data_IF_605217255300
#
_entry.id   IF_605217255300
#
_cell.length_a   1.000
_cell.length_b   1.000
_cell.length_c   1.000
_cell.angle_alpha   90.00
_cell.angle_beta   90.00
_cell.angle_gamma   90.00
#
_symmetry.space_group_name_H-M   'P 1'
#
loop_
_entity.id
_entity.type
_entity.pdbx_description
1 polymer ?
#
# COMPACT_ATOMS: atom_id res chain seq x y z
N UNK A 1 -68.81 -32.68 -41.31
CA UNK A 1 -67.78 -31.70 -40.92
C UNK A 1 -66.44 -32.08 -39.94
N UNK A 2 -65.74 -31.97 -40.70
CA UNK A 2 -64.56 -32.44 -39.80
C UNK A 2 -63.57 -30.83 -39.36
N UNK A 3 -63.49 -30.81 -37.97
CA UNK A 3 -62.80 -29.91 -37.49
C UNK A 3 -61.14 -30.22 -37.31
N UNK A 4 -60.32 -29.33 -38.15
CA UNK A 4 -59.18 -29.39 -37.81
C UNK A 4 -58.33 -28.85 -36.56
N UNK A 5 -58.24 -29.35 -35.74
CA UNK A 5 -56.80 -28.84 -34.77
C UNK A 5 -55.82 -28.22 -34.92
N UNK A 6 -55.64 -26.72 -35.24
CA UNK A 6 -54.04 -26.42 -36.02
C UNK A 6 -53.42 -26.63 -34.29
N UNK A 7 -52.22 -27.14 -33.73
CA UNK A 7 -51.63 -26.68 -32.86
C UNK A 7 -50.91 -25.99 -32.94
N UNK A 8 -50.48 -24.75 -32.25
CA UNK A 8 -49.32 -24.10 -32.42
C UNK A 8 -48.44 -24.03 -31.46
N UNK A 9 -46.99 -24.75 -32.16
CA UNK A 9 -45.82 -25.33 -31.16
C UNK A 9 -45.29 -23.32 -30.71
N UNK A 10 -45.14 -23.06 -29.80
CA UNK A 10 -44.39 -22.02 -28.99
C UNK A 10 -42.90 -22.89 -28.90
N UNK A 11 -42.26 -22.48 -29.70
CA UNK A 11 -40.58 -22.92 -29.50
C UNK A 11 -39.99 -21.56 -28.24
N UNK A 12 -39.78 -22.24 -27.39
CA UNK A 12 -38.92 -21.29 -26.27
C UNK A 12 -37.99 -21.55 -26.62
N UNK A 13 -36.97 -20.45 -27.23
CA UNK A 13 -35.71 -20.42 -27.30
C UNK A 13 -35.57 -20.05 -26.03
N UNK A 14 -34.69 -21.66 -24.71
CA UNK A 14 -34.01 -21.16 -24.13
C UNK A 14 -32.62 -20.66 -24.61
N UNK A 15 -32.22 -19.41 -24.24
CA UNK A 15 -30.52 -19.01 -24.44
C UNK A 15 -30.06 -19.58 -23.73
N UNK A 16 -29.17 -20.63 -24.12
CA UNK A 16 -28.06 -21.19 -23.34
C UNK A 16 -27.01 -20.19 -22.89
N UNK A 17 -26.93 -19.55 -21.54
CA UNK A 17 -25.75 -18.65 -21.23
C UNK A 17 -24.77 -19.35 -21.15
N UNK A 18 -23.65 -19.01 -21.83
CA UNK A 18 -22.96 -19.90 -22.30
C UNK A 18 -21.95 -19.72 -20.59
N UNK A 19 -21.63 -20.75 -20.26
CA UNK A 19 -20.50 -20.60 -18.31
C UNK A 19 -19.85 -20.08 -18.62
N UNK A 20 -19.86 -18.67 -17.33
CA UNK A 20 -18.90 -17.66 -17.37
C UNK A 20 -17.33 -18.45 -17.17
N UNK A 21 -16.64 -17.88 -18.04
CA UNK A 21 -14.96 -18.48 -17.67
C UNK A 21 -14.65 -18.49 -16.69
N UNK A 22 -13.95 -19.21 -15.62
CA UNK A 22 -13.62 -19.41 -14.55
C UNK A 22 -12.54 -18.10 -13.96
N UNK A 23 -12.63 -17.40 -13.19
CA UNK A 23 -11.83 -16.58 -12.77
C UNK A 23 -10.26 -16.78 -12.34
N UNK A 24 -9.37 -16.20 -13.04
CA UNK A 24 -8.05 -16.31 -12.76
C UNK A 24 -7.51 -16.28 -11.41
N UNK A 25 -7.03 -17.07 -10.59
CA UNK A 25 -6.25 -16.70 -9.25
C UNK A 25 -5.58 -15.67 -9.07
N UNK A 26 -4.93 -14.79 -8.54
CA UNK A 26 -4.28 -14.29 -8.26
C UNK A 26 -4.30 -13.62 -6.54
N UNK A 27 -2.58 -13.19 -6.40
CA UNK A 27 -2.39 -12.87 -5.04
C UNK A 27 -1.89 -11.88 -5.13
N UNK A 28 -1.99 -11.00 -3.71
CA UNK A 28 -1.41 -9.96 -3.88
C UNK A 28 -0.80 -9.80 -2.22
N UNK A 29 0.45 -9.49 -2.20
CA UNK A 29 1.07 -8.93 -0.44
C UNK A 29 1.04 -7.59 -0.33
N UNK A 30 0.95 -7.83 1.16
CA UNK A 30 0.96 -6.31 1.69
C UNK A 30 1.66 -6.66 3.25
N UNK A 31 2.54 -5.65 3.21
CA UNK A 31 3.16 -5.49 4.65
C UNK A 31 3.04 -4.86 5.84
N UNK A 32 1.89 -5.74 6.27
CA UNK A 32 0.89 -5.09 7.32
C UNK A 32 0.52 -6.12 8.22
N UNK A 33 0.37 -6.47 9.34
CA UNK A 33 -0.58 -7.66 9.91
C UNK A 33 -2.25 -7.30 9.82
N UNK A 34 -2.86 -6.22 9.71
CA UNK A 34 -4.25 -6.01 9.41
C UNK A 34 -4.40 -4.93 8.18
N UNK A 35 -5.14 -5.71 7.72
CA UNK A 35 -6.10 -5.36 6.44
C UNK A 35 -6.82 -4.50 6.38
N UNK A 36 -6.73 -2.98 7.45
CA UNK A 36 -7.23 -1.78 7.62
C UNK A 36 -8.04 -0.66 6.35
N UNK A 37 -8.37 0.19 6.64
CA UNK A 37 -9.08 0.90 5.73
C UNK A 37 -7.81 1.74 5.31
N UNK A 38 -6.55 1.83 5.27
CA UNK A 38 -5.47 2.51 4.80
C UNK A 38 -5.10 1.86 3.30
N UNK A 39 -6.18 0.51 3.11
CA UNK A 39 -5.14 0.16 1.76
C UNK A 39 -6.45 0.09 0.70
N UNK A 40 -6.91 1.13 0.32
CA UNK A 40 -7.81 0.93 -0.30
C UNK A 40 -8.11 0.79 -0.98
N UNK A 41 -6.63 0.59 -2.03
CA UNK A 41 -6.40 0.13 -3.15
C UNK A 41 -5.98 -1.40 -3.54
N UNK A 42 -5.94 -1.66 -2.75
CA UNK A 42 -6.18 -3.24 -2.92
C UNK A 42 -7.47 -3.67 -2.35
N UNK A 43 -8.37 -3.31 -1.16
CA UNK A 43 -9.37 -3.90 -0.69
C UNK A 43 -11.11 -2.99 -1.71
N UNK A 44 -11.03 -2.06 -2.02
CA UNK A 44 -11.67 -1.47 -2.59
C UNK A 44 -12.16 -2.34 -4.22
N UNK A 45 -11.40 -3.02 -4.67
CA UNK A 45 -11.42 -3.63 -5.59
C UNK A 45 -12.03 -4.90 -5.91
N UNK A 46 -11.65 -5.21 -4.58
CA UNK A 46 -12.56 -7.01 -4.24
C UNK A 46 -14.13 -6.25 -4.11
N UNK A 47 -13.89 -5.58 -3.67
CA UNK A 47 -15.04 -5.28 -2.59
C UNK A 47 -16.70 -4.98 -3.85
N UNK A 48 -16.25 -3.99 -4.74
CA UNK A 48 -16.61 -3.16 -6.23
C UNK A 48 -16.34 -3.97 -7.19
N UNK A 49 -15.68 -5.33 -7.08
CA UNK A 49 -15.89 -6.52 -7.95
C UNK A 49 -15.17 -6.12 -9.25
N UNK A 50 -14.18 -4.99 -9.05
CA UNK A 50 -13.13 -4.13 -10.29
C UNK A 50 -12.32 -4.88 -11.39
N UNK A 51 -11.86 -6.20 -9.61
CA UNK A 51 -10.70 -6.93 -10.93
C UNK A 51 -11.41 -8.51 -11.30
N UNK A 52 -12.91 -8.72 -10.94
CA UNK A 52 -13.89 -9.92 -11.31
C UNK A 52 -13.99 -9.76 -12.34
N UNK A 53 -14.42 -8.18 -12.34
CA UNK A 53 -15.01 -7.49 -13.91
C UNK A 53 -13.85 -7.86 -15.13
N UNK A 54 -12.64 -7.59 -14.81
CA UNK A 54 -11.53 -8.25 -15.76
C UNK A 54 -11.20 -9.70 -15.96
N UNK A 55 -11.86 -10.53 -15.15
CA UNK A 55 -11.42 -12.15 -14.99
C UNK A 55 -10.72 -12.64 -14.37
N UNK A 56 -10.40 -11.88 -12.87
CA UNK A 56 -9.45 -12.24 -11.64
C UNK A 56 -10.26 -12.15 -10.73
N UNK A 57 -9.99 -13.75 -10.39
CA UNK A 57 -10.33 -13.79 -8.22
C UNK A 57 -8.66 -13.15 -7.47
N UNK A 58 -9.20 -12.36 -6.79
CA UNK A 58 -7.95 -11.81 -6.30
C UNK A 58 -7.90 -11.95 -4.91
N UNK A 59 -6.69 -12.40 -4.38
CA UNK A 59 -6.35 -13.00 -2.67
C UNK A 59 -5.46 -11.32 -2.40
N UNK A 60 -5.79 -10.84 -1.29
CA UNK A 60 -4.68 -10.25 -0.69
C UNK A 60 -4.12 -10.45 0.25
N UNK A 61 -3.44 -10.63 0.90
CA UNK A 61 -2.56 -11.69 1.97
C UNK A 61 -1.38 -10.65 2.68
N UNK A 62 -1.56 -10.57 4.16
CA UNK A 62 -0.27 -9.40 4.85
C UNK A 62 0.40 -10.63 5.17
N UNK A 63 2.22 -9.89 5.28
CA UNK A 63 3.51 -10.58 5.29
C UNK A 63 3.51 -9.34 6.24
N UNK A 64 5.07 -9.18 6.99
CA UNK A 64 5.93 -9.13 7.65
C UNK A 64 6.68 -8.00 6.95
N UNK A 65 6.67 -7.60 6.05
CA UNK A 65 6.92 -6.16 5.17
C UNK A 65 7.59 -6.25 3.59
N UNK A 66 8.28 -5.86 3.16
CA UNK A 66 8.47 -5.96 1.38
C UNK A 66 9.72 -6.46 1.59
N UNK A 67 10.74 -7.17 1.81
CA UNK A 67 11.48 -8.21 1.94
C UNK A 67 10.47 -9.70 1.95
N UNK A 68 9.93 -10.22 3.05
CA UNK A 68 8.73 -11.11 3.07
C UNK A 68 7.92 -10.98 1.72
N UNK A 69 7.46 -10.17 1.13
CA UNK A 69 6.56 -9.96 -0.10
C UNK A 69 7.58 -10.20 -1.01
N UNK A 70 8.51 -9.64 -1.39
CA UNK A 70 9.75 -9.89 -2.52
C UNK A 70 9.93 -11.86 -2.40
N UNK A 71 9.91 -12.11 -1.23
CA UNK A 71 10.56 -13.45 -1.03
C UNK A 71 9.58 -14.33 -1.58
N UNK A 72 8.04 -13.88 -1.14
CA UNK A 72 7.06 -14.85 -1.58
C UNK A 72 6.77 -14.73 -3.29
N UNK A 73 7.24 -13.32 -4.21
CA UNK A 73 7.09 -13.35 -5.85
C UNK A 73 7.95 -14.35 -6.01
N UNK A 74 9.29 -14.20 -5.56
CA UNK A 74 10.25 -15.29 -6.12
C UNK A 74 9.93 -16.38 -6.12
N UNK A 75 9.94 -17.08 -5.09
CA UNK A 75 9.10 -18.40 -4.83
C UNK A 75 8.05 -18.64 -5.26
N UNK A 76 7.23 -17.47 -6.06
CA UNK A 76 5.24 -17.47 -6.68
C UNK A 76 4.62 -17.97 -6.04
N UNK A 77 4.59 -18.05 -4.51
CA UNK A 77 3.51 -18.35 -3.54
C UNK A 77 2.44 -16.76 -4.44
N UNK A 78 2.89 -15.59 -4.40
CA UNK A 78 2.76 -14.53 -4.73
C UNK A 78 2.88 -13.85 -5.73
N UNK A 79 2.07 -12.96 -6.67
CA UNK A 79 1.88 -12.23 -7.81
C UNK A 79 2.40 -11.07 -7.62
N UNK A 80 1.35 -10.17 -6.65
CA UNK A 80 1.97 -8.75 -6.88
C UNK A 80 2.39 -8.87 -5.32
N UNK A 81 2.61 -7.07 -4.87
CA UNK A 81 3.13 -7.39 -3.90
C UNK A 81 3.15 -5.35 -3.76
N UNK A 82 2.46 -4.98 -2.36
CA UNK A 82 3.22 -3.58 -2.31
C UNK A 82 4.36 -3.27 -1.25
N UNK A 83 5.06 -2.85 -1.95
CA UNK A 83 6.29 -2.49 -1.23
C UNK A 83 6.70 -1.23 -0.96
N UNK A 84 7.77 -0.67 -0.24
CA UNK A 84 8.42 0.22 -0.07
C UNK A 84 9.40 0.47 -1.35
N UNK A 85 9.12 1.87 -1.21
CA UNK A 85 10.86 2.09 -2.57
C UNK A 85 11.87 1.26 -2.50
N UNK A 86 12.62 1.18 -0.73
CA UNK A 86 13.62 1.23 -0.58
C UNK A 86 14.02 -0.62 -0.41
N UNK A 87 12.87 -1.31 -0.48
CA UNK A 87 12.66 -2.63 -0.55
C UNK A 87 12.76 -2.98 -2.24
N UNK A 88 11.89 -2.04 -2.81
CA UNK A 88 12.41 -2.39 -4.08
C UNK A 88 13.87 -1.78 -5.34
N UNK A 89 14.60 -0.96 -4.67
CA UNK A 89 15.54 -0.60 -4.38
C UNK A 89 16.62 -1.39 -4.34
N UNK A 90 16.76 -2.26 -2.94
CA UNK A 90 17.49 -3.48 -2.52
C UNK A 90 17.15 -4.52 -3.18
N UNK A 91 16.25 -4.90 -3.74
CA UNK A 91 15.81 -6.08 -4.35
C UNK A 91 16.93 -5.92 -5.60
N UNK A 92 16.59 -4.53 -6.30
CA UNK A 92 17.40 -4.97 -7.44
C UNK A 92 18.86 -4.18 -7.39
N UNK A 93 19.40 -3.54 -6.61
CA UNK A 93 20.87 -3.42 -6.25
C UNK A 93 21.52 -4.28 -5.86
N UNK A 94 21.42 -4.78 -4.41
CA UNK A 94 21.88 -5.94 -3.53
C UNK A 94 21.29 -7.14 -3.90
N UNK A 95 20.36 -7.74 -4.18
CA UNK A 95 20.08 -8.92 -4.07
C UNK A 95 19.83 -9.69 -5.72
N UNK A 96 20.12 -8.83 -6.82
CA UNK A 96 19.57 -9.62 -8.62
C UNK A 96 18.27 -9.90 -8.40
N UNK A 97 18.17 -9.54 -7.83
CA UNK A 97 16.03 -9.35 -7.94
C UNK A 97 15.42 -8.26 -8.84
N UNK A 98 15.08 -9.16 -10.07
CA UNK A 98 14.36 -7.88 -10.98
C UNK A 98 13.24 -7.72 -10.54
N UNK A 99 13.26 -7.04 -9.53
CA UNK A 99 11.37 -6.75 -9.02
C UNK A 99 10.77 -5.37 -10.03
N UNK A 100 9.98 -4.96 -10.21
CA UNK A 100 9.68 -3.75 -11.10
C UNK A 100 8.35 -2.90 -10.55
N UNK A 101 8.51 -1.78 -9.99
CA UNK A 101 7.09 -0.48 -9.98
C UNK A 101 6.09 -0.78 -10.94
N UNK A 102 5.14 -1.04 -10.98
CA UNK A 102 4.25 -0.90 -11.32
C UNK A 102 3.07 0.77 -11.56
N UNK A 103 3.18 1.12 -9.86
CA UNK A 103 2.51 1.75 -9.48
C UNK A 103 2.77 2.77 -8.33
N UNK A 104 3.48 4.15 -8.39
CA UNK A 104 3.25 5.24 -6.76
C UNK A 104 2.23 5.51 -6.37
N UNK A 105 2.24 4.60 -4.91
CA UNK A 105 1.10 5.10 -4.29
C UNK A 105 1.23 5.81 -2.85
N UNK A 106 2.62 5.86 -2.64
CA UNK A 106 2.84 7.44 -1.78
C UNK A 106 4.10 7.80 -1.14
N UNK A 107 4.44 8.95 -0.85
CA UNK A 107 5.90 9.52 -0.62
C UNK A 107 5.99 8.79 1.11
N UNK A 108 7.40 8.93 1.22
CA UNK A 108 7.52 8.69 2.26
C UNK A 108 7.30 9.51 3.97
N UNK A 109 6.27 8.77 4.83
CA UNK A 109 5.66 9.36 5.42
C UNK A 109 5.75 8.93 6.88
N UNK A 110 7.07 7.84 6.82
CA UNK A 110 7.26 7.43 7.72
C UNK A 110 7.89 8.76 8.93
N UNK A 111 8.41 8.12 9.95
CA UNK A 111 8.64 9.05 11.03
C UNK A 111 8.91 8.34 12.49
N UNK A 112 9.82 8.77 13.25
CA UNK A 112 9.78 8.14 14.77
C UNK A 112 9.44 9.15 15.67
N UNK A 113 8.23 8.13 16.33
CA UNK A 113 6.99 8.70 16.98
C UNK A 113 8.01 8.34 18.51
N UNK A 114 7.79 9.60 19.66
CA UNK A 114 8.17 9.42 20.72
C UNK A 114 7.08 10.18 21.53
N UNK A 115 7.34 9.92 22.75
CA UNK A 115 6.50 10.20 24.27
C UNK A 115 6.52 11.75 24.03
N UNK A 116 4.94 12.41 24.11
CA UNK A 116 5.45 13.81 23.81
C UNK A 116 5.88 14.88 24.73
N UNK A 117 5.50 14.38 26.24
CA UNK A 117 5.99 14.79 27.14
C UNK A 117 7.59 13.85 28.03
N UNK A 118 8.18 13.44 27.06
CA UNK A 118 9.56 12.43 27.37
C UNK A 118 10.62 13.41 26.99
N UNK A 119 11.43 12.61 27.73
CA UNK A 119 12.96 13.30 27.39
C UNK A 119 13.24 13.53 26.35
N UNK A 120 13.32 12.30 25.19
CA UNK A 120 13.38 12.78 23.54
C UNK A 120 12.74 13.79 22.37
N UNK A 121 13.58 15.08 22.32
CA UNK A 121 13.30 16.23 22.03
C UNK A 121 13.95 16.12 20.50
N UNK A 122 15.00 15.41 20.01
CA UNK A 122 15.67 15.31 19.62
C UNK A 122 15.93 13.86 18.84
N UNK A 123 16.33 14.07 17.34
CA UNK A 123 17.11 12.79 16.84
C UNK A 123 18.65 12.50 17.55
N UNK A 124 19.01 13.51 18.25
CA UNK A 124 20.15 13.34 18.73
C UNK A 124 19.95 12.79 19.95
N UNK A 125 18.36 13.11 20.86
CA UNK A 125 18.20 12.09 21.64
C UNK A 125 17.99 10.15 21.83
N UNK A 126 18.25 10.19 20.29
CA UNK A 126 17.77 8.27 20.28
C UNK A 126 19.15 7.62 20.06
N UNK A 127 20.42 8.18 20.58
CA UNK A 127 21.34 7.69 21.37
C UNK A 127 21.42 6.77 22.16
N UNK A 128 21.43 5.64 22.46
CA UNK A 128 21.60 5.07 23.35
C UNK A 128 20.13 4.28 24.00
N UNK A 129 19.16 4.62 22.55
CA UNK A 129 17.73 4.28 22.90
C UNK A 129 17.51 3.07 22.15
N UNK A 130 15.99 2.25 22.35
CA UNK A 130 15.28 1.05 21.89
C UNK A 130 14.49 1.84 20.79
N UNK A 131 14.57 1.65 19.58
CA UNK A 131 13.82 2.00 18.69
C UNK A 131 13.22 0.93 18.06
N UNK A 132 11.67 0.80 18.44
CA UNK A 132 10.51 -0.01 17.80
C UNK A 132 10.51 -0.10 16.52
N UNK A 133 10.10 -1.06 15.72
CA UNK A 133 9.69 -0.82 14.47
C UNK A 133 8.87 -2.40 13.99
N UNK A 134 8.14 -1.96 12.75
CA UNK A 134 7.00 -3.27 13.05
C UNK A 134 7.94 -4.60 12.59
N UNK A 135 8.69 -4.74 12.16
CA UNK A 135 9.69 -6.32 11.50
C UNK A 135 10.87 -5.69 11.03
N UNK A 136 11.93 -6.22 11.40
CA UNK A 136 13.07 -5.85 10.46
C UNK A 136 13.13 -6.22 9.18
N UNK A 137 12.15 -6.76 8.56
CA UNK A 137 11.90 -6.76 7.01
C UNK A 137 11.43 -5.56 6.50
N UNK A 138 10.82 -4.62 7.12
CA UNK A 138 10.37 -3.94 6.49
C UNK A 138 10.93 -2.35 5.84
N UNK A 139 10.64 -1.60 4.76
CA UNK A 139 11.16 -0.97 4.25
C UNK A 139 11.64 0.54 4.91
N UNK A 140 11.08 0.52 6.49
CA UNK A 140 11.54 1.36 7.76
C UNK A 140 12.94 1.08 8.10
N UNK A 141 13.41 -0.08 7.99
CA UNK A 141 14.78 0.16 8.32
C UNK A 141 15.70 0.52 7.78
N UNK A 142 15.60 0.64 6.83
CA UNK A 142 16.58 1.56 5.60
C UNK A 142 16.54 3.12 6.16
N UNK A 143 15.04 3.16 5.86
CA UNK A 143 14.80 4.65 6.01
C UNK A 143 15.57 5.31 7.81
N UNK A 144 15.23 4.28 8.33
CA UNK A 144 15.59 4.65 10.01
C UNK A 144 17.57 4.52 10.41
N UNK A 145 17.85 3.88 9.75
CA UNK A 145 19.02 3.51 9.75
C UNK A 145 20.57 4.91 8.64
N UNK A 146 19.30 5.67 7.35
CA UNK A 146 19.65 6.41 6.95
C UNK A 146 19.72 7.81 8.46
N UNK A 147 18.50 7.77 8.52
CA UNK A 147 18.34 9.31 9.43
C UNK A 147 19.24 9.36 10.20
N UNK A 148 19.39 8.00 11.11
CA UNK A 148 20.11 8.05 12.15
C UNK A 148 21.69 8.48 11.85
N UNK A 149 22.17 7.98 10.57
CA UNK A 149 23.52 8.10 10.19
C UNK A 149 23.29 9.41 9.74
N UNK A 150 22.92 10.12 8.94
CA UNK A 150 22.67 11.94 8.35
C UNK A 150 22.67 12.45 9.93
N UNK A 151 22.16 12.21 10.68
CA UNK A 151 22.45 12.93 12.01
C UNK A 151 23.48 12.30 13.23
N UNK A 152 24.81 12.18 12.48
CA UNK A 152 25.35 11.33 13.35
C UNK A 152 25.55 9.86 14.29
N UNK A 153 24.75 9.23 14.40
CA UNK A 153 24.52 8.39 15.27
C UNK A 153 24.70 7.17 14.35
N UNK A 154 25.59 6.02 15.12
CA UNK A 154 25.68 4.94 14.22
C UNK A 154 24.50 3.77 14.63
N UNK A 155 24.11 3.33 13.56
CA UNK A 155 22.55 2.51 13.92
C UNK A 155 22.40 1.23 14.34
N UNK A 156 24.14 1.00 13.88
CA UNK A 156 24.76 -0.20 14.33
C UNK A 156 25.37 -0.63 15.86
N UNK A 157 25.16 0.71 16.41
CA UNK A 157 26.37 0.61 17.90
C UNK A 157 25.41 1.45 18.47
N UNK A 158 25.00 2.49 18.17
CA UNK A 158 24.46 3.63 19.06
C UNK A 158 22.98 3.48 19.79
N UNK A 159 22.19 2.68 19.01
CA UNK A 159 20.75 2.42 19.29
C UNK A 159 20.77 0.70 18.65
N UNK A 160 19.35 0.59 19.61
CA UNK A 160 18.84 -1.38 19.24
C UNK A 160 17.58 -0.73 18.56
N UNK A 161 17.48 -1.41 17.02
CA UNK A 161 16.33 -1.42 16.60
C UNK A 161 15.62 -3.14 16.81
N UNK A 162 14.22 -2.82 17.41
CA UNK A 162 13.38 -3.76 18.25
C UNK A 162 12.20 -4.44 17.34
N UNK A 163 11.97 -5.54 16.48
CA UNK A 163 10.57 -5.76 15.83
C UNK A 163 9.34 -5.43 17.03
N UNK A 164 8.34 -4.85 16.93
CA UNK A 164 8.13 -4.49 18.08
C UNK A 164 6.22 -5.10 17.54
N UNK A 165 6.01 -5.63 16.32
CA UNK A 165 5.19 -5.66 15.88
C UNK A 165 4.07 -4.60 15.53
N UNK A 166 2.83 -4.22 15.38
CA UNK A 166 1.86 -3.11 14.94
C UNK A 166 1.13 -3.19 15.69
N UNK A 167 0.25 -2.30 15.86
CA UNK A 167 -0.94 -1.61 16.87
C UNK A 167 -0.73 -1.35 18.50
N UNK A 168 -1.50 -1.87 18.41
CA UNK A 168 -1.22 -2.91 20.32
C UNK A 168 0.02 -2.97 20.96
N UNK A 169 0.36 -3.99 20.64
CA UNK A 169 1.72 -4.39 20.53
C UNK A 169 2.81 -3.64 20.65
N UNK A 170 3.10 -2.51 19.77
CA UNK A 170 4.09 -1.61 19.64
C UNK A 170 3.53 -0.21 20.82
N UNK A 171 2.72 -0.31 20.90
CA UNK A 171 2.17 1.15 21.57
C UNK A 171 2.31 -0.01 23.05
N UNK A 172 2.11 -0.55 23.30
CA UNK A 172 2.95 -1.33 24.72
C UNK A 172 4.38 -1.31 24.76
N UNK A 173 4.90 -1.06 24.06
CA UNK A 173 6.04 -1.44 24.22
C UNK A 173 6.59 -0.41 24.21
N UNK A 174 6.12 0.42 23.68
CA UNK A 174 6.42 2.10 24.31
C UNK A 174 6.20 2.73 25.77
N UNK A 175 5.09 2.29 26.06
CA UNK A 175 4.01 2.97 26.88
C UNK A 175 4.99 2.40 28.65
N UNK A 176 5.51 0.90 28.40
CA UNK A 176 6.30 -0.09 29.16
C UNK A 176 7.78 0.27 29.04
N UNK A 177 8.27 1.37 28.50
CA UNK A 177 9.56 1.41 28.01
C UNK A 177 9.96 0.36 27.47
N UNK A 178 9.99 -0.27 27.11
CA UNK A 178 10.88 -1.55 26.57
C UNK A 178 11.09 -1.09 25.28
N UNK A 179 10.64 0.15 25.01
CA UNK A 179 11.29 0.73 23.23
C UNK A 179 11.31 2.09 23.86
N UNK A 180 11.71 3.21 23.64
CA UNK A 180 11.90 4.63 23.86
C UNK A 180 11.17 5.36 23.03
N UNK A 181 11.14 4.62 21.56
CA UNK A 181 11.14 5.67 20.15
C UNK A 181 10.07 4.41 19.51
N UNK A 182 9.30 4.53 18.27
CA UNK A 182 8.69 4.20 17.33
C UNK A 182 8.86 4.24 16.18
N UNK A 183 9.12 4.22 15.06
CA UNK A 183 9.31 4.08 13.59
C UNK A 183 8.62 3.07 13.28
N UNK A 184 7.74 4.32 12.69
CA UNK A 184 6.35 3.72 11.64
C UNK A 184 5.82 4.86 10.33
N UNK A 185 5.10 4.48 9.87
CA UNK A 185 4.24 4.56 8.52
C UNK A 185 3.30 6.08 9.48
N UNK A 186 2.85 6.87 8.32
CA UNK A 186 2.02 8.06 8.76
C UNK A 186 0.54 7.54 9.71
N UNK A 187 -0.20 6.68 9.10
CA UNK A 187 -1.60 6.22 9.26
C UNK A 187 -1.26 5.06 10.65
N UNK A 188 0.15 4.64 10.76
CA UNK A 188 0.13 3.36 12.22
C UNK A 188 0.61 4.78 13.20
N UNK A 189 1.22 5.69 12.81
CA UNK A 189 1.29 6.76 13.76
C UNK A 189 0.12 7.27 14.52
N UNK A 190 -0.72 7.97 13.24
CA UNK A 190 -2.31 8.64 13.47
C UNK A 190 -3.29 7.70 14.33
N UNK A 191 -2.78 5.91 14.43
CA UNK A 191 -3.51 4.86 15.01
C UNK A 191 -2.79 4.91 16.85
N UNK A 192 -1.62 5.10 16.48
CA UNK A 192 -1.33 4.71 18.38
C UNK A 192 -2.13 6.38 19.11
N UNK A 193 -2.23 7.70 18.05
CA UNK A 193 -2.59 9.05 18.45
C UNK A 193 -4.17 8.44 19.25
N UNK A 194 -4.47 7.88 18.36
CA UNK A 194 -6.15 7.56 18.68
C UNK A 194 -6.50 6.34 19.88
N UNK A 195 -4.96 5.93 20.02
CA UNK A 195 -5.10 4.99 21.20
C UNK A 195 -5.06 6.45 22.36
N UNK A 196 -4.74 7.33 22.75
CA UNK A 196 -4.89 8.46 23.42
C UNK A 196 -3.15 8.71 23.88
N UNK A 197 -2.47 8.05 23.03
CA UNK A 197 -0.71 8.61 23.39
C UNK A 197 -0.39 9.77 22.43
N UNK A 198 -0.30 10.60 23.66
CA UNK A 198 0.54 11.82 22.94
C UNK A 198 1.88 11.73 22.80
N UNK A 199 2.07 11.94 21.23
CA UNK A 199 3.58 11.88 20.46
C UNK A 199 3.90 13.02 19.62
N UNK A 200 5.13 13.24 19.70
CA UNK A 200 5.57 14.12 18.80
C UNK A 200 6.83 13.31 17.87
N UNK A 201 6.42 13.52 16.82
CA UNK A 201 7.42 12.77 15.57
C UNK A 201 8.42 13.13 15.03
N UNK A 202 9.29 13.14 14.88
CA UNK A 202 11.01 13.11 14.46
C UNK A 202 10.43 12.53 12.77
N UNK A 203 11.19 13.22 12.12
CA UNK A 203 11.38 13.00 10.78
C UNK A 203 11.82 13.82 9.70
N UNK A 204 12.79 13.75 8.77
CA UNK A 204 13.71 14.27 7.89
C UNK A 204 12.47 15.14 6.82
N UNK A 205 12.01 16.60 7.07
CA UNK A 205 11.61 16.78 5.80
C UNK A 205 11.84 16.34 4.28
N UNK A 206 13.10 16.19 3.95
CA UNK A 206 13.32 16.16 2.71
C UNK A 206 12.30 14.66 2.01
N UNK A 207 11.69 13.46 3.40
CA UNK A 207 11.32 12.19 2.59
C UNK A 207 10.38 12.66 2.13
N UNK A 208 9.53 13.54 2.70
CA UNK A 208 8.42 14.20 1.50
C UNK A 208 8.42 14.18 -0.11
N UNK A 209 9.67 14.37 -0.20
CA UNK A 209 10.40 14.73 -2.16
C UNK A 209 10.48 13.01 -1.97
N UNK A 210 10.70 12.09 -1.55
CA UNK A 210 10.67 10.84 -1.97
C UNK A 210 10.01 9.52 -1.94
N UNK A 211 9.80 8.80 -3.31
CA UNK A 211 8.62 7.77 -3.34
C UNK A 211 8.76 6.95 -2.34
N UNK A 212 7.79 6.28 -1.75
CA UNK A 212 7.62 4.90 -0.95
C UNK A 212 6.53 4.02 -1.55
N UNK A 213 5.52 4.09 -1.08
CA UNK A 213 4.72 2.46 -1.43
C UNK A 213 4.49 2.80 -2.84
N UNK A 214 5.18 1.36 -3.40
CA UNK A 214 4.84 1.14 -4.53
C UNK A 214 4.45 0.05 -4.93
N UNK A 215 3.60 -0.40 -5.82
CA UNK A 215 3.01 -1.47 -5.98
C UNK A 215 3.79 -2.55 -6.86
N UNK A 216 3.95 -3.36 -6.90
CA UNK A 216 5.10 -3.66 -8.44
C UNK A 216 4.87 -5.77 -7.84
N UNK A 217 5.55 -6.48 -8.85
CA UNK A 217 5.37 -7.49 -9.40
C UNK A 217 7.30 -7.74 -9.99
N UNK A 218 7.42 -9.08 -9.94
CA UNK A 218 8.81 -9.29 -10.63
C UNK A 218 8.53 -9.38 -12.37
N UNK A 219 9.98 -8.88 -12.76
CA UNK A 219 9.89 -9.03 -14.35
C UNK A 219 9.46 -10.00 -14.97
N UNK A 220 9.80 -11.55 -14.76
CA UNK A 220 9.53 -12.42 -15.20
C UNK A 220 7.35 -12.76 -15.62
N UNK A 221 6.85 -12.21 -14.17
CA UNK A 221 5.87 -11.85 -14.29
C UNK A 221 5.37 -10.70 -15.28
N UNK A 222 5.64 -9.98 -15.80
CA UNK A 222 5.26 -8.82 -16.22
C UNK A 222 5.50 -9.27 -18.13
N UNK A 223 6.23 -10.40 -18.21
CA UNK A 223 6.78 -11.00 -19.52
C UNK A 223 5.73 -12.16 -19.55
N UNK A 224 5.40 -12.80 -18.66
CA UNK A 224 4.70 -13.87 -18.98
C UNK A 224 2.79 -13.17 -19.04
N UNK A 225 2.85 -12.58 -18.30
CA UNK A 225 1.21 -12.24 -18.72
C UNK A 225 1.18 -10.42 -18.35
N UNK A 226 1.76 -9.45 -18.82
CA UNK A 226 1.31 -8.30 -19.29
C UNK A 226 -0.07 -8.10 -19.08
N UNK A 227 -1.24 -8.53 -19.53
CA UNK A 227 -2.52 -8.05 -19.61
C UNK A 227 -2.82 -8.45 -18.40
N UNK A 228 -2.49 -9.26 -17.50
CA UNK A 228 -2.77 -9.63 -15.89
C UNK A 228 -2.64 -8.21 -15.48
N UNK A 229 -0.84 -7.93 -15.52
CA UNK A 229 -0.76 -6.75 -14.84
C UNK A 229 -1.41 -5.57 -15.22
N UNK A 230 -1.67 -5.13 -16.33
CA UNK A 230 -2.65 -4.07 -17.00
C UNK A 230 -3.72 -4.52 -15.65
N UNK A 231 -4.22 -4.77 -16.41
CA UNK A 231 -5.49 -5.50 -15.37
C UNK A 231 -5.86 -5.35 -13.80
N UNK A 232 -5.25 -5.70 -13.01
CA UNK A 232 -4.58 -5.97 -11.82
C UNK A 232 -4.19 -3.97 -11.20
N UNK A 233 -3.34 -3.79 -11.94
CA UNK A 233 -3.00 -2.56 -12.11
C UNK A 233 -4.34 -1.13 -12.15
N UNK A 234 -4.98 -1.44 -13.40
CA UNK A 234 -6.15 -0.44 -13.65
C UNK A 234 -7.20 -0.85 -12.30
N UNK A 235 -7.56 -2.12 -11.66
CA UNK A 235 -8.60 -2.22 -10.50
C UNK A 235 -7.88 -1.06 -9.46
N UNK A 236 -6.68 -1.34 -9.11
CA UNK A 236 -5.97 -0.45 -8.25
C UNK A 236 -6.26 1.05 -8.65
N UNK A 237 -6.00 1.46 -9.54
CA UNK A 237 -6.13 2.60 -10.21
C UNK A 237 -7.80 3.41 -10.20
N UNK A 238 -8.30 2.55 -10.42
CA UNK A 238 -10.08 2.77 -10.06
C UNK A 238 -10.63 3.07 -8.79
N UNK A 239 -10.08 2.11 -8.08
CA UNK A 239 -9.95 2.09 -6.65
C UNK A 239 -9.64 3.52 -5.63
N UNK A 240 -8.37 3.63 -6.23
CA UNK A 240 -7.68 5.08 -6.03
C UNK A 240 -8.69 6.15 -5.86
N UNK A 241 -9.38 6.01 -7.17
CA UNK A 241 -9.98 7.22 -7.63
C UNK A 241 -10.88 7.26 -6.79
N UNK A 242 -11.87 6.00 -6.66
CA UNK A 242 -12.80 5.94 -5.73
C UNK A 242 -12.68 6.44 -4.33
N UNK A 243 -11.68 6.07 -3.92
CA UNK A 243 -11.30 6.32 -2.41
C UNK A 243 -11.15 8.29 -2.55
N UNK A 244 -10.70 8.31 -3.18
CA UNK A 244 -10.19 10.14 -3.54
C UNK A 244 -11.42 10.96 -3.69
N UNK A 245 -12.27 10.43 -4.27
CA UNK A 245 -14.02 11.33 -4.41
C UNK A 245 -14.83 10.94 -3.29
N UNK A 246 -14.77 9.88 -2.78
CA UNK A 246 -15.72 9.50 -1.46
C UNK A 246 -14.74 8.86 -0.14
N UNK A 247 -13.87 9.25 0.33
CA UNK A 247 -13.04 8.70 1.68
C UNK A 247 -14.30 8.15 2.47
N UNK A 248 -15.57 9.04 3.15
CA UNK A 248 -16.16 8.06 3.66
C UNK A 248 -17.19 6.60 3.46
N UNK A 249 -17.30 7.16 2.49
CA UNK A 249 -18.28 5.74 1.55
C UNK A 249 -17.03 4.73 1.40
N UNK A 250 -15.93 5.22 1.17
CA UNK A 250 -15.08 4.16 1.20
C UNK A 250 -14.66 3.33 2.38
N UNK A 251 -14.74 4.23 3.77
CA UNK A 251 -14.01 4.00 4.72
C UNK A 251 -15.97 3.08 5.33
N UNK A 252 -16.80 3.48 4.72
CA UNK A 252 -18.42 2.49 5.07
C UNK A 252 -18.28 1.19 4.66
N UNK A 253 -18.01 1.48 3.24
CA UNK A 253 -17.82 0.04 2.59
C UNK A 253 -16.98 -0.84 2.71
N UNK A 254 -15.54 -0.61 3.35
CA UNK A 254 -14.28 -0.95 3.88
C UNK A 254 -15.28 -2.36 5.31
N UNK A 255 -15.97 -0.84 6.65
CA UNK A 255 -16.03 -1.43 7.74
C UNK A 255 -16.84 -2.91 7.71
N UNK A 256 -18.35 -2.77 6.06
CA UNK A 256 -19.29 -4.03 5.71
C UNK A 256 -18.52 -5.04 5.60
N UNK A 257 -17.49 -5.02 4.71
CA UNK A 257 -16.95 -6.17 4.09
C UNK A 257 -15.98 -6.46 4.88
N UNK A 258 -14.85 -5.72 5.61
CA UNK A 258 -14.05 -6.41 7.19
C UNK A 258 -14.39 -5.84 8.19
N UNK A 259 -15.19 -6.24 9.03
CA UNK A 259 -16.16 -6.26 10.12
C UNK A 259 -15.36 -6.31 11.39
N UNK A 260 -14.62 -7.17 11.09
CA UNK A 260 -13.35 -7.14 11.55
C UNK A 260 -11.90 -6.17 12.29
N UNK A 261 -12.19 -5.46 11.73
CA UNK A 261 -11.04 -3.95 11.24
C UNK A 261 -11.52 -2.80 11.83
N UNK A 262 -13.35 -2.87 12.11
CA UNK A 262 -13.49 -1.73 12.64
C UNK A 262 -13.24 -1.85 13.75
N UNK A 263 -12.72 -0.27 14.58
CA UNK A 263 -12.55 -0.21 15.65
C UNK A 263 -13.94 -0.66 16.74
N UNK A 264 -13.63 -0.64 18.28
CA UNK A 264 -14.32 -0.76 19.18
C UNK A 264 -14.05 -0.18 20.57
N UNK A 265 -14.80 -0.18 21.44
CA UNK A 265 -14.93 0.57 22.81
C UNK A 265 -15.14 1.99 22.74
N UNK A 266 -15.86 2.78 21.32
CA UNK A 266 -16.56 4.01 21.18
C UNK A 266 -17.72 4.66 20.93
N UNK A 267 -18.26 5.75 20.84
CA UNK A 267 -19.83 5.35 20.05
C UNK A 267 -19.21 5.70 18.75
N UNK A 268 -20.27 5.63 17.45
CA UNK A 268 -20.16 5.51 15.97
C UNK A 268 -18.85 6.58 15.22
N UNK A 269 -19.31 8.19 16.27
CA UNK A 269 -19.22 9.21 15.68
C UNK A 269 -17.59 8.71 15.71
N UNK A 270 -16.96 8.86 17.08
CA UNK A 270 -15.49 8.48 17.55
C UNK A 270 -14.88 7.58 16.54
N UNK A 271 -15.73 6.37 16.78
CA UNK A 271 -14.50 5.14 15.35
C UNK A 271 -14.91 5.83 14.14
N UNK A 272 -15.60 6.46 13.69
CA UNK A 272 -15.45 7.04 12.24
C UNK A 272 -14.74 7.92 12.21
N UNK A 273 -14.21 8.77 13.60
CA UNK A 273 -12.78 9.85 13.59
C UNK A 273 -11.86 9.47 13.53
N UNK A 274 -11.89 8.07 14.20
CA UNK A 274 -10.55 7.32 14.43
C UNK A 274 -10.21 6.82 13.08
N UNK A 275 -10.77 6.38 11.82
CA UNK A 275 -10.43 5.79 11.30
C UNK A 275 -10.31 6.37 9.75
N UNK A 276 -11.13 7.24 9.87
CA UNK A 276 -10.74 8.56 9.19
C UNK A 276 -9.83 9.11 9.00
N UNK A 277 -8.98 9.34 9.95
CA UNK A 277 -7.68 10.23 10.61
C UNK A 277 -6.58 9.02 9.67
N UNK A 278 -6.99 7.57 10.41
CA UNK A 278 -5.88 6.84 9.62
C UNK A 278 -5.95 6.46 8.17
N UNK A 279 -6.96 6.96 7.23
CA UNK A 279 -7.94 7.04 6.06
C UNK A 279 -6.58 8.64 5.74
N UNK A 280 -7.16 9.74 6.12
CA UNK A 280 -6.70 10.49 6.03
C UNK A 280 -5.09 10.95 5.71
N UNK A 281 -4.26 10.51 6.27
CA UNK A 281 -3.08 10.21 6.70
C UNK A 281 -2.20 9.58 5.81
N UNK A 282 -3.02 8.47 4.60
CA UNK A 282 -2.84 7.28 3.68
C UNK A 282 -3.38 8.81 2.79
N UNK A 283 -4.48 8.97 2.30
CA UNK A 283 -4.72 9.87 1.46
C UNK A 283 -3.55 11.10 1.13
N UNK A 284 -3.24 11.68 1.87
CA UNK A 284 -2.33 13.00 1.78
C UNK A 284 -0.99 11.89 1.34
N UNK A 285 -0.39 11.18 1.97
CA UNK A 285 0.70 10.33 1.14
C UNK A 285 0.66 9.98 -0.29
N UNK A 286 -0.71 9.74 -0.83
CA UNK A 286 -1.23 9.06 -1.79
C UNK A 286 -1.50 10.23 -2.82
N UNK A 287 -2.10 11.47 -2.42
CA UNK A 287 -1.85 12.93 -2.95
C UNK A 287 -0.71 13.20 -3.10
N UNK A 288 0.13 13.25 -2.24
CA UNK A 288 1.72 13.79 -2.66
C UNK A 288 2.66 13.19 -3.41
N UNK A 289 2.09 11.69 -3.66
CA UNK A 289 3.28 10.95 -4.65
C UNK A 289 2.54 10.98 -5.95
N UNK A 290 1.21 11.38 -6.63
CA UNK A 290 0.32 11.95 -7.47
C UNK A 290 0.89 13.12 -8.06
N UNK A 291 0.81 14.28 -6.79
CA UNK A 291 1.57 15.68 -7.34
C UNK A 291 3.16 15.27 -8.06
N UNK A 292 4.14 14.60 -7.34
CA UNK A 292 5.88 14.77 -7.09
C UNK A 292 5.29 13.95 -8.25
N UNK A 293 4.65 13.32 -9.16
CA UNK A 293 4.53 12.26 -10.56
C UNK A 293 4.27 12.95 -11.59
N UNK A 294 3.55 14.38 -11.44
CA UNK A 294 3.17 14.97 -12.90
C UNK A 294 1.16 15.57 -12.40
N UNK A 295 1.00 14.89 -11.31
CA UNK A 295 -0.44 15.25 -11.32
C UNK A 295 -1.54 15.04 -12.73
N UNK A 296 -1.34 14.27 -13.37
CA UNK A 296 -1.99 13.61 -14.30
C UNK A 296 -2.49 12.23 -14.25
N UNK A 297 -1.96 11.33 -14.35
CA UNK A 297 -2.47 9.83 -13.99
C UNK A 297 -2.46 9.27 -12.90
N UNK A 298 -2.94 8.27 -12.45
CA UNK A 298 -3.14 7.56 -11.12
C UNK A 298 -2.47 6.67 -11.50
N UNK A 299 -1.36 6.34 -10.61
CA UNK A 299 -0.02 5.83 -10.30
C UNK A 299 1.08 5.71 -11.11
N UNK A 300 1.44 6.93 -11.85
CA UNK A 300 2.45 7.25 -12.70
C UNK A 300 3.57 7.31 -11.73
N UNK A 301 4.93 7.08 -12.17
CA UNK A 301 6.34 6.93 -11.40
C UNK A 301 7.18 7.80 -12.25
N UNK A 302 7.77 8.76 -11.96
CA UNK A 302 9.07 9.43 -12.30
C UNK A 302 10.38 8.69 -11.88
N UNK A 303 11.10 8.37 -12.92
CA UNK A 303 12.26 7.46 -12.30
C UNK A 303 13.41 8.00 -11.72
N UNK A 304 13.43 9.83 -11.99
CA UNK A 304 14.25 10.52 -11.53
C UNK A 304 14.03 10.84 -9.92
N UNK A 305 12.80 10.20 -9.26
CA UNK A 305 12.16 10.71 -8.23
C UNK A 305 12.74 9.70 -7.59
N UNK A 306 12.76 7.86 -8.44
CA UNK A 306 13.76 6.89 -8.24
C UNK A 306 15.11 6.87 -7.98
N UNK A 307 15.77 7.72 -8.91
CA UNK A 307 17.31 7.97 -8.83
C UNK A 307 17.44 8.72 -7.36
N UNK A 308 16.46 9.77 -7.59
CA UNK A 308 16.88 10.43 -5.99
C UNK A 308 17.17 9.80 -4.17
N UNK A 309 16.21 8.59 -4.67
CA UNK A 309 15.76 7.86 -3.46
C UNK A 309 16.87 6.62 -3.37
N UNK A 310 17.75 6.39 -4.60
CA UNK A 310 18.95 5.65 -4.95
C UNK A 310 20.12 6.64 -4.01
N UNK A 311 20.07 7.68 -4.31
CA UNK A 311 21.13 8.11 -4.17
C UNK A 311 21.38 8.47 -2.53
N UNK A 312 20.18 9.12 -1.60
CA UNK A 312 19.68 9.09 -0.35
C UNK A 312 20.19 8.12 0.11
N UNK A 313 19.78 6.51 -0.81
CA UNK A 313 20.31 4.98 0.11
C UNK A 313 21.87 4.63 -0.10
N UNK A 314 22.04 5.17 -1.55
CA UNK A 314 23.85 5.14 -1.15
C UNK A 314 24.73 5.96 -0.58
N UNK A 315 24.06 7.23 -0.49
CA UNK A 315 25.30 8.08 0.38
C UNK A 315 24.95 7.60 1.88
N UNK A 316 24.06 7.31 3.15
CA UNK A 316 23.62 6.68 3.59
C UNK A 316 24.63 5.19 4.20
N UNK A 317 24.77 4.08 3.15
CA UNK A 317 25.23 3.31 3.02
C UNK A 317 24.30 2.27 2.92
N UNK A 318 23.20 1.96 2.90
CA UNK A 318 21.89 1.45 2.93
C UNK A 318 21.94 0.36 1.77
N UNK A 319 22.42 0.78 0.28
CA UNK A 319 22.81 0.27 -0.65
C UNK A 319 24.64 0.79 -1.08
N UNK A 320 25.12 -0.15 -2.05
CA UNK A 320 26.55 0.10 -2.08
C UNK A 320 26.74 0.22 -4.10
N UNK A 321 25.48 0.12 -4.47
CA UNK A 321 25.78 0.77 -6.42
C UNK A 321 24.42 1.13 -6.41
N UNK A 322 24.05 2.07 -7.44
CA UNK A 322 22.50 2.51 -7.96
C UNK A 322 22.66 1.69 -9.06
N UNK A 323 21.55 1.55 -9.94
CA UNK A 323 20.73 0.73 -11.64
C UNK A 323 20.14 2.10 -11.96
N UNK A 324 20.28 1.98 -12.84
CA UNK A 324 19.45 3.05 -14.21
C UNK A 324 18.29 3.14 -13.27
N UNK A 325 17.51 4.16 -13.02
CA UNK A 325 16.24 4.72 -12.29
C UNK A 325 15.20 3.73 -13.22
N UNK A 326 15.27 4.31 -14.60
CA UNK A 326 14.30 3.66 -15.62
C UNK A 326 13.82 2.05 -15.20
N UNK A 327 15.21 1.56 -15.09
CA UNK A 327 15.19 -0.13 -15.26
C UNK A 327 14.20 -0.86 -13.57
N UNK A 328 14.21 0.18 -12.35
CA UNK A 328 13.43 -0.19 -11.30
C UNK A 328 12.07 -0.36 -11.52
N UNK A 329 11.45 0.28 -12.51
CA UNK A 329 9.78 0.52 -13.29
C UNK A 329 9.57 -0.50 -14.03
N UNK A 330 7.66 -0.53 -14.47
CA UNK A 330 8.07 -1.34 -15.64
C UNK A 330 8.05 0.00 -17.11
N UNK A 331 8.94 -0.98 -17.65
CA UNK A 331 9.41 -0.80 -19.30
C UNK A 331 8.26 -0.84 -20.05
N UNK A 332 6.93 -0.30 -20.14
CA UNK A 332 6.02 -0.74 -21.46
C UNK A 332 5.84 0.29 -21.61
N UNK A 333 5.65 0.97 -22.35
CA UNK A 333 5.68 2.24 -23.40
C UNK A 333 3.94 2.47 -23.36
N UNK A 334 3.05 3.30 -22.92
CA UNK A 334 1.90 3.25 -22.27
C UNK A 334 0.80 2.40 -21.34
N UNK A 335 1.81 1.93 -20.42
CA UNK A 335 1.24 1.03 -19.60
C UNK A 335 0.37 1.79 -18.46
N UNK A 336 0.86 3.45 -18.17
CA UNK A 336 0.53 4.29 -17.54
C UNK A 336 -1.02 4.76 -18.04
N UNK A 337 -0.83 5.62 -19.10
CA UNK A 337 -2.51 5.36 -19.98
C UNK A 337 -3.49 4.36 -20.00
N UNK A 338 -2.61 3.11 -19.97
CA UNK A 338 -3.42 2.08 -20.10
C UNK A 338 -4.46 1.49 -18.80
N UNK A 339 -3.51 1.49 -17.77
CA UNK A 339 -4.45 1.60 -16.62
C UNK A 339 -5.36 2.33 -15.87
N UNK A 340 -5.13 3.92 -17.15
CA UNK A 340 -6.00 4.79 -16.82
C UNK A 340 -7.51 4.79 -17.62
N UNK A 341 -7.03 3.75 -18.63
CA UNK A 341 -7.98 3.97 -19.35
C UNK A 341 -9.35 2.61 -19.10
N UNK A 342 -10.37 3.69 -18.43
CA UNK A 342 -11.76 3.64 -17.73
C UNK A 342 -12.43 4.36 -18.11
N UNK A 343 -13.91 4.16 -17.54
CA UNK A 343 -15.01 5.08 -17.55
C UNK A 343 -14.48 5.95 -16.13
N UNK A 344 -13.72 7.26 -15.99
CA UNK A 344 -13.88 8.05 -14.94
C UNK A 344 -15.03 8.51 -14.02
N UNK A 345 -15.93 8.83 -14.84
CA UNK A 345 -17.19 9.63 -14.44
C UNK A 345 -18.07 8.60 -14.05
N UNK A 346 -18.20 6.83 -14.54
CA UNK A 346 -18.80 6.06 -13.83
C UNK A 346 -18.56 5.88 -12.41
N UNK A 347 -16.68 5.65 -12.07
CA UNK A 347 -16.33 5.40 -10.66
C UNK A 347 -16.79 6.82 -9.72
N UNK A 348 -16.97 7.82 -10.32
CA UNK A 348 -16.96 9.20 -9.32
C UNK A 348 -18.26 8.82 -9.35
N UNK A 349 -19.48 8.42 -10.03
CA UNK A 349 -20.11 9.04 -9.74
C UNK A 349 -21.18 7.56 -9.04
N UNK A 350 -20.44 6.29 -8.82
CA UNK A 350 -20.48 5.05 -7.84
C UNK A 350 -20.33 5.59 -6.79
N UNK A 351 -19.03 6.18 -6.39
CA UNK A 351 -18.33 6.70 -5.18
C UNK A 351 -19.36 7.62 -4.34
N UNK A 352 -20.18 8.92 -5.29
CA UNK A 352 -20.64 9.91 -4.34
C UNK A 352 -22.17 8.63 -4.62
N UNK A 353 -22.53 8.00 -5.35
CA UNK A 353 -24.09 7.23 -4.57
C UNK A 353 -23.65 6.34 -3.37
N UNK A 354 -22.66 5.98 -3.34
CA UNK A 354 -22.36 5.06 -2.37
C UNK A 354 -23.66 3.81 -1.97
N UNK A 355 -23.68 3.68 -3.14
CA UNK A 355 -24.40 2.16 -2.96
C UNK A 355 -23.79 0.52 -2.51
N UNK A 356 -24.53 0.28 -1.54
CA UNK A 356 -24.14 -0.98 -1.10
C UNK A 356 -23.55 -0.42 0.55
N UNK A 357 -23.86 0.46 0.85
CA UNK A 357 -23.44 0.79 2.35
C UNK A 357 -24.78 0.56 3.65
#
# INVERSE_FOLDING_TARGET
LVFLCLATVLAFHASAQSPAKPLKPVTIAVGTQVLNVTYPWLTLPIVLGYWRDEGYDVKVITVGGSLQGIQQMVGGAVDFAQLNSTGLIQANTENNVAVRGLMGNGVIDWGVGVMQDGPIKTVADLKGKKIGIFSLGTGGVPLLKGYLRSNGINPDSDVQIIATGAGAPALEALKSDRVQALMFWGSALAGFQNAGTRMRVLFDPAWRALPDFTFGTLQKTIDADPAMVEAISRGAAKATLFVQTNPMCALKLHWKNYPSTKPTGADEATLVSWDMRLLDAQLQSMKSAFEMNGGKLIGAMDPAAYGRMQDFMLKDGTIKRTVAPESLLINRPGFVDAINRFDHKAVIDAANACAGV
#
